data_IF_248188725214
#
_entry.id   IF_248188725214
#
_cell.length_a   1.000
_cell.length_b   1.000
_cell.length_c   1.000
_cell.angle_alpha   90.00
_cell.angle_beta   90.00
_cell.angle_gamma   90.00
#
_symmetry.space_group_name_H-M   'P 1'
#
loop_
_entity.id
_entity.type
_entity.pdbx_description
1 polymer ?
#
# COMPACT_ATOMS: atom_id res chain seq x y z
N UNK A 1 5.64 10.57 -4.03
CA UNK A 1 5.47 9.72 -3.92
C UNK A 1 6.82 8.92 -4.53
N UNK A 2 7.39 9.29 -5.62
CA UNK A 2 9.23 8.63 -5.85
C UNK A 2 10.14 8.54 -4.62
N UNK A 3 9.95 9.17 -3.80
CA UNK A 3 11.03 9.18 -2.85
C UNK A 3 10.23 8.39 -1.50
N UNK A 4 9.10 8.70 -1.29
CA UNK A 4 8.09 7.55 -0.52
C UNK A 4 8.60 5.70 -0.69
N UNK A 5 9.17 5.51 -2.06
CA UNK A 5 9.31 4.39 -2.65
C UNK A 5 10.62 3.86 -2.12
N UNK A 6 11.64 5.14 -2.02
CA UNK A 6 12.70 4.50 -1.61
C UNK A 6 13.13 4.69 -0.07
N UNK A 7 12.42 6.12 0.71
CA UNK A 7 12.52 6.19 2.02
C UNK A 7 11.15 6.99 2.66
N UNK A 8 10.47 5.98 3.04
CA UNK A 8 9.13 6.74 3.86
C UNK A 8 9.35 7.99 4.94
N UNK A 9 10.77 7.92 5.56
CA UNK A 9 10.94 9.06 6.35
C UNK A 9 11.80 10.30 6.03
N UNK A 10 12.24 10.22 5.32
CA UNK A 10 12.61 10.91 3.90
C UNK A 10 11.70 11.74 3.21
N UNK A 11 10.49 11.38 3.15
CA UNK A 11 9.66 11.77 1.94
C UNK A 11 9.27 12.74 2.28
N UNK A 12 8.49 13.74 1.08
CA UNK A 12 7.35 14.51 1.35
C UNK A 12 6.20 14.74 2.00
N UNK A 13 5.68 13.56 2.40
CA UNK A 13 4.72 13.37 3.31
C UNK A 13 4.73 13.96 4.13
N UNK A 14 3.62 14.29 4.86
CA UNK A 14 2.93 14.22 6.45
C UNK A 14 3.34 13.45 7.70
N UNK A 15 3.50 13.96 8.46
CA UNK A 15 3.65 13.10 9.71
C UNK A 15 2.80 12.08 9.71
N UNK A 16 1.41 12.41 9.34
CA UNK A 16 0.32 11.74 9.77
C UNK A 16 0.20 10.51 8.23
N UNK A 17 0.58 10.59 7.32
CA UNK A 17 0.66 10.05 6.21
C UNK A 17 1.98 8.95 6.47
N UNK A 18 2.59 9.66 6.66
CA UNK A 18 3.99 8.47 7.06
C UNK A 18 3.91 7.48 8.28
N UNK A 19 2.88 8.21 9.31
CA UNK A 19 2.43 7.26 10.50
C UNK A 19 1.20 5.82 10.29
N UNK A 20 0.58 6.48 9.55
CA UNK A 20 -0.62 5.51 8.55
C UNK A 20 0.32 4.75 7.53
N UNK A 21 2.04 4.96 6.92
CA UNK A 21 2.76 3.57 5.87
C UNK A 21 3.20 3.00 7.10
N UNK A 22 3.89 3.29 8.07
CA UNK A 22 4.23 2.34 9.37
C UNK A 22 3.67 1.26 10.26
N UNK A 23 2.64 2.30 9.94
CA UNK A 23 1.52 1.25 10.78
C UNK A 23 1.00 0.31 9.79
N UNK A 24 0.46 0.22 7.84
CA UNK A 24 0.62 -0.41 7.62
C UNK A 24 1.86 -1.50 7.12
N UNK A 25 3.19 -0.94 7.03
CA UNK A 25 4.39 -1.57 7.42
C UNK A 25 4.34 -2.50 8.32
N UNK A 26 4.07 -2.59 9.80
CA UNK A 26 3.64 -3.42 10.35
C UNK A 26 2.35 -4.52 10.35
N UNK A 27 1.18 -3.98 10.31
CA UNK A 27 0.63 -5.39 9.33
C UNK A 27 0.98 -5.66 8.09
N UNK A 28 1.85 -5.57 7.31
CA UNK A 28 2.47 -6.51 6.54
C UNK A 28 3.45 -7.17 7.19
N UNK A 29 4.44 -7.00 8.29
CA UNK A 29 5.06 -8.14 8.02
C UNK A 29 4.67 -8.70 10.57
N UNK A 30 3.96 -8.10 10.42
CA UNK A 30 3.52 -8.70 11.92
C UNK A 30 2.21 -8.49 11.94
N UNK A 31 1.25 -8.42 11.14
CA UNK A 31 -0.06 -8.40 11.63
C UNK A 31 -0.71 -9.81 13.22
N UNK A 32 -0.28 -10.65 13.08
CA UNK A 32 -0.97 -11.01 14.44
C UNK A 32 -0.57 -10.36 16.20
N UNK A 33 0.77 -9.74 15.48
CA UNK A 33 0.67 -8.78 17.62
C UNK A 33 0.12 -7.20 17.24
N UNK A 34 -0.65 -6.92 15.96
CA UNK A 34 -1.55 -5.90 15.89
C UNK A 34 -2.40 -5.96 17.29
N UNK A 35 -2.45 -4.63 18.09
CA UNK A 35 -3.28 -4.43 19.29
C UNK A 35 -3.94 -3.32 18.50
N UNK A 36 -4.63 -2.44 20.12
CA UNK A 36 -5.32 -1.16 19.89
C UNK A 36 -4.48 -0.15 19.94
N UNK A 37 -3.36 0.00 20.50
CA UNK A 37 -2.45 0.33 20.96
C UNK A 37 -1.42 1.03 19.67
N UNK A 38 -1.44 0.06 18.85
CA UNK A 38 -0.76 0.15 17.45
C UNK A 38 -1.79 1.34 16.14
N UNK A 39 -3.02 1.23 16.88
CA UNK A 39 -4.48 2.50 16.26
C UNK A 39 -4.20 3.58 16.91
N UNK A 40 -3.88 3.70 18.06
CA UNK A 40 -4.36 4.90 18.69
C UNK A 40 -3.29 6.51 18.50
N UNK A 41 -2.30 5.91 17.88
CA UNK A 41 -1.30 7.32 17.41
C UNK A 41 -2.12 7.31 16.04
N UNK A 42 -2.85 6.79 15.02
CA UNK A 42 -3.25 7.11 14.13
C UNK A 42 -4.82 7.85 14.26
N UNK A 43 -5.25 7.69 15.53
CA UNK A 43 -6.71 8.14 15.86
C UNK A 43 -6.43 9.56 16.37
N UNK A 44 -5.05 9.87 17.42
CA UNK A 44 -4.85 11.05 17.70
C UNK A 44 -3.85 11.74 16.45
N UNK A 45 -3.58 11.43 15.45
CA UNK A 45 -3.28 12.31 14.19
C UNK A 45 -4.49 12.80 13.05
N UNK A 46 -5.69 12.21 13.94
CA UNK A 46 -7.08 12.22 13.22
C UNK A 46 -7.30 11.21 11.98
N UNK A 47 -6.85 10.24 11.67
CA UNK A 47 -7.21 8.96 11.68
C UNK A 47 -8.53 8.41 11.83
N UNK A 48 -9.65 7.89 11.08
CA UNK A 48 -11.09 7.24 11.43
C UNK A 48 -10.64 6.09 11.33
N UNK A 49 -11.41 5.28 11.94
CA UNK A 49 -11.68 3.67 11.92
C UNK A 49 -11.86 3.01 10.45
N UNK A 50 -12.66 3.77 9.82
CA UNK A 50 -12.96 3.58 8.54
C UNK A 50 -11.45 3.98 7.68
N UNK A 51 -11.12 4.48 7.74
CA UNK A 51 -9.72 4.88 7.31
C UNK A 51 -8.50 3.81 7.13
N UNK A 52 -8.64 3.20 8.46
CA UNK A 52 -7.64 2.38 9.02
C UNK A 52 -8.27 1.42 8.32
N UNK A 53 -9.36 1.08 8.13
CA UNK A 53 -10.01 -0.09 7.81
C UNK A 53 -9.64 -0.56 6.07
N UNK A 54 -9.99 0.61 5.55
CA UNK A 54 -9.19 0.43 4.24
C UNK A 54 -7.97 0.52 3.81
N UNK A 55 -6.92 1.14 4.76
CA UNK A 55 -5.30 0.86 4.51
C UNK A 55 -5.14 -1.01 4.72
N UNK A 56 -5.81 -1.43 5.49
CA UNK A 56 -5.24 -2.44 6.35
C UNK A 56 -6.02 -3.22 5.05
N UNK A 57 -7.76 -3.44 4.26
CA UNK A 57 -7.91 -3.96 3.11
C UNK A 57 -7.10 -4.09 2.32
N UNK A 58 -6.82 -3.04 1.72
CA UNK A 58 -5.99 -2.77 0.90
C UNK A 58 -4.30 -3.67 1.13
N UNK A 59 -3.50 -3.25 2.36
CA UNK A 59 -2.42 -4.32 2.51
C UNK A 59 -2.49 -5.65 2.38
N UNK A 60 -4.07 -5.99 2.97
CA UNK A 60 -4.21 -7.56 3.25
C UNK A 60 -4.52 -8.41 1.86
N UNK A 61 -5.20 -7.65 0.54
CA UNK A 61 -5.86 -7.97 -0.58
C UNK A 61 -4.59 -8.37 -1.31
N UNK A 62 -2.94 -6.65 -1.09
CA UNK A 62 -2.12 -6.79 -2.15
C UNK A 62 -0.99 -8.30 -1.34
N UNK A 63 -1.07 -8.78 -0.12
CA UNK A 63 -0.39 -9.47 0.38
C UNK A 63 -1.11 -11.15 -0.18
N UNK A 64 -2.54 -10.89 -0.44
CA UNK A 64 -3.17 -12.47 -1.05
C UNK A 64 -2.69 -12.48 -2.59
N UNK A 65 -2.98 -11.30 -3.14
CA UNK A 65 -2.04 -11.05 -4.67
C UNK A 65 -0.58 -11.45 -4.82
N UNK A 66 -0.10 -10.93 -4.09
CA UNK A 66 1.36 -11.38 -4.03
C UNK A 66 1.81 -12.89 -4.07
N UNK A 67 1.47 -13.56 -2.91
CA UNK A 67 1.67 -14.72 -2.81
C UNK A 67 0.68 -15.57 -3.77
N UNK A 68 -0.07 -15.28 -4.39
CA UNK A 68 -0.71 -16.21 -5.45
C UNK A 68 0.02 -15.74 -6.68
N UNK A 69 0.07 -14.60 -7.49
CA UNK A 69 0.99 -14.39 -8.42
C UNK A 69 2.01 -15.40 -8.38
N UNK A 70 3.32 -14.86 -7.58
CA UNK A 70 4.66 -15.64 -6.91
C UNK A 70 3.69 -17.06 -7.10
N UNK A 71 3.03 -17.75 -6.90
CA UNK A 71 2.60 -19.15 -6.67
C UNK A 71 2.03 -20.00 -7.98
N UNK A 72 1.66 -18.39 -8.93
CA UNK A 72 1.05 -19.65 -10.39
C UNK A 72 2.30 -19.11 -11.26
N UNK A 73 3.93 -18.59 -11.56
CA UNK A 73 4.19 -18.30 -12.01
C UNK A 73 4.13 -16.99 -12.95
N UNK A 74 3.44 -16.29 -12.43
CA UNK A 74 3.24 -14.91 -13.34
C UNK A 74 3.84 -14.01 -13.39
N UNK A 75 4.87 -13.45 -14.32
CA UNK A 75 5.35 -12.92 -14.03
C UNK A 75 5.13 -11.55 -14.22
N UNK A 76 5.65 -10.24 -13.41
CA UNK A 76 5.72 -8.97 -13.45
C UNK A 76 6.05 -8.52 -14.84
N UNK A 77 4.84 -7.51 -15.56
CA UNK A 77 5.08 -6.69 -16.92
C UNK A 77 6.78 -6.34 -16.67
N UNK A 78 7.51 -6.25 -17.75
CA UNK A 78 8.32 -5.52 -18.12
C UNK A 78 8.39 -3.88 -18.23
N UNK A 79 9.31 -3.34 -17.52
CA UNK A 79 9.27 -1.76 -17.07
C UNK A 79 8.48 -0.97 -18.48
N UNK A 80 8.97 -1.57 -19.50
CA UNK A 80 8.61 -1.08 -20.86
C UNK A 80 6.73 -1.44 -21.12
N UNK A 81 6.30 -2.92 -20.92
CA UNK A 81 5.38 -3.10 -20.95
C UNK A 81 4.26 -2.39 -20.11
N UNK A 82 5.07 -1.88 -18.63
CA UNK A 82 4.19 -1.46 -17.52
C UNK A 82 3.62 0.13 -17.95
N UNK A 83 4.85 0.44 -18.53
CA UNK A 83 4.58 2.10 -19.02
C UNK A 83 3.80 2.05 -20.09
N UNK A 84 4.19 1.21 -21.58
CA UNK A 84 3.14 1.49 -22.50
C UNK A 84 1.63 0.73 -22.00
N UNK A 85 1.76 0.18 -20.83
CA UNK A 85 0.43 -0.40 -20.26
C UNK A 85 -0.76 1.54 -19.79
N UNK A 86 0.02 1.93 -18.89
CA UNK A 86 0.40 3.15 -18.09
C UNK A 86 -0.56 3.90 -19.41
N UNK A 87 0.28 4.40 -20.03
CA UNK A 87 -0.13 5.55 -21.40
C UNK A 87 -1.49 4.76 -22.12
N UNK A 88 -1.96 2.94 -22.61
CA UNK A 88 -3.12 2.85 -22.77
C UNK A 88 -4.35 3.45 -21.86
N UNK A 89 -3.94 2.68 -20.55
CA UNK A 89 -5.20 2.87 -19.43
C UNK A 89 -5.31 4.20 -19.50
N UNK A 90 -4.73 5.36 -19.40
CA UNK A 90 -4.95 6.61 -19.40
C UNK A 90 -5.23 7.39 -20.32
N UNK A 91 -5.39 6.83 -21.92
CA UNK A 91 -6.49 7.24 -23.03
C UNK A 91 -7.51 6.46 -22.90
N UNK A 92 -7.83 5.17 -22.59
CA UNK A 92 -9.15 4.03 -23.18
C UNK A 92 -9.60 4.26 -21.82
N UNK A 93 -8.50 4.23 -20.16
CA UNK A 93 -9.65 3.52 -19.29
C UNK A 93 -9.48 1.97 -19.20
N UNK A 94 -9.81 1.61 -17.86
CA UNK A 94 -9.94 0.04 -17.98
C UNK A 94 -10.94 -0.89 -18.45
N UNK A 95 -11.64 -0.40 -19.05
CA UNK A 95 -12.73 -1.16 -20.17
C UNK A 95 -12.58 -1.12 -21.50
N UNK A 96 -11.79 -2.15 -21.98
CA UNK A 96 -11.69 -2.63 -23.13
C UNK A 96 -12.62 -2.49 -24.25
#
# INVERSE_FOLDING_TARGET
MRQALEDIDRSSLTSAEKLMLHFVDKVNHDSPHITAADMQPLHAAGWTDEQIWYAITACALFNFYNRWIDATGVHALSDEAHRAGGKRSAATGYVR
#
